data_IF_681757970816
#
_entry.id   IF_681757970816
#
_cell.length_a   1.000
_cell.length_b   1.000
_cell.length_c   1.000
_cell.angle_alpha   90.00
_cell.angle_beta   90.00
_cell.angle_gamma   90.00
#
_symmetry.space_group_name_H-M   'P 1'
#
loop_
_entity.id
_entity.type
_entity.pdbx_description
1 polymer ?
#
# COMPACT_ATOMS: atom_id res chain seq x y z
N UNK A 1 17.57 2.75 10.43
CA UNK A 1 16.32 1.87 10.38
C UNK A 1 15.80 2.35 8.93
N UNK A 2 15.47 0.84 8.42
CA UNK A 2 15.32 1.25 7.03
C UNK A 2 13.83 1.27 7.32
N UNK A 3 13.29 1.48 6.02
CA UNK A 3 11.78 1.22 5.91
C UNK A 3 11.12 -0.21 6.08
N UNK A 4 11.88 -1.37 5.59
CA UNK A 4 11.54 -2.69 5.56
C UNK A 4 11.79 -3.29 6.97
N UNK A 5 13.00 -2.69 7.57
CA UNK A 5 13.39 -3.01 9.02
C UNK A 5 12.37 -2.52 10.01
N UNK A 6 12.04 -1.64 10.03
CA UNK A 6 10.49 -0.54 10.56
C UNK A 6 9.05 -1.67 10.22
N UNK A 7 9.19 -1.58 9.27
CA UNK A 7 7.61 -2.55 9.12
C UNK A 7 8.27 -3.96 9.78
N UNK A 8 9.07 -4.67 9.77
CA UNK A 8 9.49 -5.87 10.02
C UNK A 8 9.04 -5.99 11.32
N UNK A 9 9.26 -4.89 12.42
CA UNK A 9 9.13 -4.68 13.88
C UNK A 9 7.39 -4.98 13.91
N UNK A 10 6.48 -4.51 13.09
CA UNK A 10 5.55 -4.48 12.98
C UNK A 10 5.01 -6.01 12.72
N UNK A 11 5.51 -6.61 11.79
CA UNK A 11 5.43 -7.56 11.43
C UNK A 11 5.48 -8.86 12.65
N UNK A 12 6.71 -8.84 13.33
CA UNK A 12 6.86 -9.42 14.47
C UNK A 12 6.29 -9.14 15.82
N UNK A 13 5.38 -8.09 15.50
CA UNK A 13 4.83 -7.76 17.26
C UNK A 13 3.17 -7.36 17.17
N UNK A 14 2.13 -8.24 16.98
CA UNK A 14 1.27 -8.62 17.19
C UNK A 14 0.42 -7.03 18.44
N UNK A 15 0.10 -5.95 18.03
CA UNK A 15 -0.69 -4.79 18.64
C UNK A 15 -2.16 -4.66 18.24
N UNK A 16 -3.27 -4.72 18.88
CA UNK A 16 -4.25 -4.96 19.14
C UNK A 16 -4.55 -3.77 18.45
N UNK A 17 -5.47 -3.45 17.21
CA UNK A 17 -5.92 -2.52 16.68
C UNK A 17 -4.92 -1.82 15.96
N UNK A 18 -3.90 -2.13 15.35
CA UNK A 18 -2.88 -1.86 14.69
C UNK A 18 -2.94 -2.46 13.69
N UNK A 19 -3.44 -2.16 12.41
CA UNK A 19 -3.12 -2.63 10.99
C UNK A 19 -2.35 -2.05 10.10
N UNK A 20 -1.60 -2.65 8.81
CA UNK A 20 -0.47 -2.41 7.58
C UNK A 20 -1.00 -0.93 7.77
N UNK A 21 -2.29 -0.48 7.46
CA UNK A 21 -2.23 1.31 7.23
C UNK A 21 -2.26 2.29 8.28
N UNK A 22 -2.26 1.52 9.27
CA UNK A 22 -2.09 2.35 10.45
C UNK A 22 -0.59 2.68 10.70
N UNK A 23 -0.07 1.40 10.93
CA UNK A 23 1.58 1.68 10.62
C UNK A 23 2.42 1.90 9.59
N UNK A 24 2.34 1.66 8.74
CA UNK A 24 2.43 2.39 7.40
C UNK A 24 2.61 4.29 7.35
N UNK A 25 1.56 4.37 7.99
CA UNK A 25 1.67 6.09 8.63
C UNK A 25 2.86 6.47 9.36
N UNK A 26 3.20 5.69 10.42
CA UNK A 26 3.83 5.80 11.43
C UNK A 26 5.68 5.85 10.83
N UNK A 27 5.74 4.77 9.79
CA UNK A 27 6.79 4.94 8.91
C UNK A 27 6.76 5.92 7.92
N UNK A 28 5.62 6.47 7.36
CA UNK A 28 5.69 7.63 6.47
C UNK A 28 6.08 9.26 7.10
N UNK A 29 5.27 8.66 8.65
CA UNK A 29 5.73 10.41 8.67
C UNK A 29 6.94 10.50 9.99
N UNK A 30 7.45 9.21 10.54
CA UNK A 30 7.85 9.23 11.78
C UNK A 30 9.58 9.06 11.70
N UNK A 31 10.13 8.00 10.30
CA UNK A 31 10.94 7.20 10.02
C UNK A 31 11.96 8.34 9.24
N UNK A 32 12.99 8.58 9.68
CA UNK A 32 14.42 9.85 9.49
C UNK A 32 14.74 9.89 7.89
N UNK A 33 14.44 9.12 7.23
CA UNK A 33 14.97 8.60 5.79
C UNK A 33 14.20 9.36 5.01
N UNK A 34 12.57 9.62 5.44
CA UNK A 34 11.81 9.85 4.20
C UNK A 34 10.81 8.85 2.83
N UNK A 35 11.39 7.40 3.15
CA UNK A 35 11.35 6.43 2.34
C UNK A 35 10.68 5.60 2.35
N UNK A 36 9.28 5.67 3.26
CA UNK A 36 8.41 5.11 3.61
C UNK A 36 7.01 5.51 2.72
N UNK A 37 6.32 4.40 2.53
CA UNK A 37 5.00 5.07 2.01
C UNK A 37 4.11 3.99 2.14
N UNK A 38 2.34 5.15 2.03
CA UNK A 38 1.47 4.69 3.02
C UNK A 38 0.72 3.20 2.56
N UNK A 39 0.59 2.10 2.89
CA UNK A 39 -0.08 1.23 2.24
C UNK A 39 -0.95 1.14 2.90
N UNK A 40 -2.08 1.75 2.29
CA UNK A 40 -3.50 1.18 2.78
C UNK A 40 -4.55 0.64 1.54
N UNK A 41 -5.98 0.41 2.41
CA UNK A 41 -6.61 -0.27 1.57
C UNK A 41 -6.91 0.30 0.01
N UNK A 42 -6.41 1.35 -0.37
CA UNK A 42 -6.86 2.00 -1.69
C UNK A 42 -5.32 2.51 -2.47
N UNK A 43 -4.44 2.59 -1.62
CA UNK A 43 -3.14 2.29 -2.52
C UNK A 43 -2.41 1.03 -2.84
N UNK A 44 -3.20 0.26 -2.15
CA UNK A 44 -2.80 -1.22 -2.02
C UNK A 44 -3.35 -1.50 -3.07
N UNK A 45 -4.90 -1.58 -3.62
CA UNK A 45 -5.68 -1.70 -4.45
C UNK A 45 -5.40 -1.41 -5.80
N UNK A 46 -5.25 0.07 -6.11
CA UNK A 46 -4.22 0.30 -7.01
C UNK A 46 -2.97 -0.10 -7.63
N UNK A 47 -1.82 -0.46 -6.61
CA UNK A 47 -0.75 -1.22 -7.16
C UNK A 47 -1.24 -2.90 -7.44
N UNK A 48 -2.46 -3.44 -7.16
CA UNK A 48 -2.81 -4.50 -7.62
C UNK A 48 -3.44 -4.88 -8.59
N UNK A 49 -3.67 -3.53 -9.06
CA UNK A 49 -4.30 -3.49 -10.66
C UNK A 49 -3.35 -3.29 -11.51
N UNK A 50 -2.56 -2.17 -10.79
CA UNK A 50 -1.19 -1.83 -12.20
C UNK A 50 0.05 -2.56 -12.17
N UNK A 51 0.22 -3.42 -10.90
CA UNK A 51 1.10 -4.83 -11.02
C UNK A 51 0.80 -6.14 -11.08
N UNK A 52 0.50 -6.85 -11.89
CA UNK A 52 0.33 -7.93 -12.19
C UNK A 52 1.54 -8.65 -12.03
N UNK A 53 1.52 -10.01 -11.23
CA UNK A 53 -0.16 -10.81 -10.65
C UNK A 53 0.15 -9.92 -9.47
N UNK A 54 -1.10 -9.86 -8.46
CA UNK A 54 -0.86 -9.21 -7.69
C UNK A 54 -0.45 -10.04 -6.27
N UNK A 55 0.50 -9.28 -5.80
CA UNK A 55 1.28 -9.91 -4.42
C UNK A 55 0.92 -9.43 -2.77
N UNK A 56 -0.37 -8.27 -2.97
CA UNK A 56 -0.54 -7.56 -2.00
C UNK A 56 -1.60 -8.51 -1.40
N UNK A 57 -1.76 -8.72 0.22
CA UNK A 57 -2.67 -9.69 0.59
C UNK A 57 -4.25 -8.93 1.16
N UNK A 58 -5.17 -9.03 0.92
CA UNK A 58 -6.51 -8.53 1.55
C UNK A 58 -6.96 -9.51 2.13
N UNK A 59 -7.90 -8.36 3.33
CA UNK A 59 -8.87 -9.77 3.94
C UNK A 59 -10.41 -9.81 3.29
N UNK A 60 -11.09 -10.24 4.30
CA UNK A 60 -12.52 -9.94 3.62
C UNK A 60 -13.17 -8.96 3.33
N UNK A 61 -13.03 -7.75 4.07
CA UNK A 61 -13.47 -6.41 3.38
C UNK A 61 -13.03 -5.69 3.06
N UNK A 62 -11.53 -6.12 2.08
CA UNK A 62 -10.94 -5.90 1.43
C UNK A 62 -9.55 -4.56 1.79
N UNK A 63 -9.59 -4.21 3.19
CA UNK A 63 -8.16 -3.98 3.56
C UNK A 63 -7.65 -4.50 3.80
N UNK A 64 -5.97 -4.64 3.38
CA UNK A 64 -4.36 -4.87 3.94
C UNK A 64 -4.19 -5.57 4.67
N UNK A 65 -4.54 -6.99 4.41
CA UNK A 65 -3.96 -7.97 5.62
C UNK A 65 -2.94 -7.82 6.16
N UNK A 66 -2.90 -8.17 7.59
CA UNK A 66 -2.07 -8.33 8.49
C UNK A 66 -0.57 -9.23 7.89
N UNK A 67 -1.12 -9.99 7.09
CA UNK A 67 0.05 -11.18 7.07
C UNK A 67 0.90 -10.85 5.36
N UNK A 68 0.26 -9.56 5.41
CA UNK A 68 1.65 -9.17 4.51
C UNK A 68 3.19 -8.76 4.77
N UNK A 69 4.23 -9.52 5.29
CA UNK A 69 5.38 -9.10 5.13
C UNK A 69 6.29 -8.01 5.03
N UNK A 70 6.96 -8.12 5.73
CA UNK A 70 8.33 -6.58 5.44
C UNK A 70 8.73 -6.39 3.84
N UNK A 71 9.00 -7.86 3.23
CA UNK A 71 9.28 -8.30 1.51
C UNK A 71 7.91 -7.44 0.77
N UNK A 72 6.84 -7.12 1.45
CA UNK A 72 5.74 -7.62 0.26
C UNK A 72 5.79 -5.94 0.62
N UNK A 73 5.69 -4.79 1.70
CA UNK A 73 5.48 -3.73 1.88
C UNK A 73 6.81 -3.13 1.09
N UNK A 74 8.15 -3.80 1.19
CA UNK A 74 9.39 -2.90 0.22
C UNK A 74 8.89 -3.31 -1.13
N UNK A 75 8.23 -4.42 -1.72
CA UNK A 75 7.93 -4.09 -3.00
C UNK A 75 7.08 -3.65 -3.44
N UNK A 76 6.13 -3.10 -2.73
CA UNK A 76 5.07 -1.95 -3.03
C UNK A 76 5.79 -0.66 -2.77
N UNK A 77 6.57 -0.30 -1.68
CA UNK A 77 7.24 1.19 -2.32
C UNK A 77 7.99 0.85 -3.06
N UNK A 78 9.02 -0.10 -4.06
CA UNK A 78 9.54 -0.02 -4.88
C UNK A 78 8.84 0.38 -6.16
N UNK A 79 7.47 0.02 -6.04
CA UNK A 79 6.48 -0.06 -7.09
C UNK A 79 5.82 1.45 -6.99
N UNK A 80 5.98 1.82 -6.13
CA UNK A 80 5.15 3.67 -6.22
C UNK A 80 6.69 4.32 -6.73
N UNK A 81 8.07 3.79 -6.41
CA UNK A 81 8.83 4.89 -6.91
C UNK A 81 9.30 4.82 -8.57
N UNK A 82 9.02 3.06 -8.97
CA UNK A 82 9.26 2.93 -10.24
C UNK A 82 8.15 3.49 -10.86
N UNK A 83 6.85 3.61 -10.63
CA UNK A 83 6.02 4.56 -11.07
C UNK A 83 6.13 6.08 -11.00
N UNK A 84 7.07 6.50 -10.29
CA UNK A 84 7.47 8.00 -9.73
C UNK A 84 8.24 8.69 -10.72
N UNK A 85 9.32 7.43 -10.97
CA UNK A 85 10.19 7.99 -12.37
C UNK A 85 9.49 7.85 -13.66
N UNK A 86 8.64 7.20 -13.94
CA UNK A 86 8.23 7.05 -15.52
C UNK A 86 6.70 8.12 -15.53
N UNK A 87 6.46 8.92 -14.26
CA UNK A 87 5.58 9.58 -13.68
C UNK A 87 6.13 11.46 -14.25
N UNK A 88 7.51 11.36 -13.88
CA UNK A 88 8.77 12.47 -13.51
C UNK A 88 7.97 13.38 -12.43
N UNK A 89 7.60 12.34 -11.28
CA UNK A 89 7.04 12.92 -10.00
C UNK A 89 7.81 12.29 -8.45
N UNK A 90 7.52 13.21 -7.75
CA UNK A 90 8.35 12.66 -6.41
C UNK A 90 7.03 11.64 -6.30
N UNK A 91 8.09 10.38 -5.40
CA UNK A 91 7.61 9.29 -4.97
C UNK A 91 6.17 9.04 -4.12
N UNK A 92 6.91 10.55 -3.02
CA UNK A 92 5.31 10.15 -2.43
C UNK A 92 3.85 11.17 -2.81
N UNK A 93 4.65 11.87 -3.61
CA UNK A 93 3.30 12.57 -4.83
C UNK A 93 2.22 11.72 -5.29
N UNK A 94 3.37 10.61 -6.02
CA UNK A 94 2.74 9.57 -7.05
C UNK A 94 2.02 8.62 -5.87
N UNK A 95 2.28 8.08 -4.33
CA UNK A 95 1.33 7.57 -3.60
C UNK A 95 0.06 8.73 -2.98
N UNK A 96 0.52 9.58 -2.83
CA UNK A 96 -1.21 10.19 -3.03
C UNK A 96 -1.89 10.14 -4.07
N UNK A 97 -1.42 10.24 -5.01
CA UNK A 97 -1.91 9.85 -6.34
C UNK A 97 -2.82 8.31 -6.49
N UNK A 98 -2.29 7.66 -6.00
CA UNK A 98 -2.51 6.43 -6.36
C UNK A 98 -3.72 6.62 -4.83
N UNK A 99 -3.72 6.54 -4.19
CA UNK A 99 -4.69 6.91 -3.09
C UNK A 99 -6.00 7.81 -4.04
N UNK A 100 -5.76 8.64 -4.68
CA UNK A 100 -6.27 9.48 -5.24
C UNK A 100 -7.03 10.27 -4.63
N UNK A 101 -8.01 11.40 -4.64
CA UNK A 101 -8.56 12.78 -4.21
C UNK A 101 -9.94 12.32 -4.17
N UNK A 102 -11.18 12.67 -2.68
CA UNK A 102 -12.07 12.66 -2.74
C UNK A 102 -12.52 12.17 -2.20
N UNK A 103 -13.56 11.96 -1.02
CA UNK A 103 -14.61 11.31 -0.51
C UNK A 103 -15.95 10.92 -0.83
N UNK A 104 -16.32 11.77 -1.32
CA UNK A 104 -17.74 12.29 -1.73
C UNK A 104 -17.58 12.04 -3.17
N UNK A 105 -17.25 13.53 -4.53
CA UNK A 105 -17.07 12.88 -5.19
C UNK A 105 -15.81 11.99 -5.63
N UNK A 106 -15.81 10.73 -6.07
CA UNK A 106 -14.41 10.34 -6.67
C UNK A 106 -14.14 10.49 -7.33
N UNK A 107 -12.66 10.97 -7.81
CA UNK A 107 -11.76 11.37 -8.77
C UNK A 107 -11.75 10.08 -10.09
N UNK A 108 -11.30 10.12 -11.36
CA UNK A 108 -11.63 9.28 -11.77
C UNK A 108 -10.88 7.95 -11.87
N UNK A 109 -9.63 8.42 -11.26
CA UNK A 109 -8.91 7.24 -10.90
C UNK A 109 -9.30 6.25 -10.19
N UNK A 110 -9.81 6.84 -8.85
CA UNK A 110 -10.63 6.03 -7.28
C UNK A 110 -11.64 4.95 -8.30
N UNK A 111 -12.66 5.66 -8.98
CA UNK A 111 -13.80 4.96 -9.71
C UNK A 111 -13.10 3.44 -10.68
N UNK A 112 -12.56 4.24 -11.51
CA UNK A 112 -11.47 3.15 -12.17
C UNK A 112 -10.96 1.72 -11.22
N UNK A 113 -10.82 2.33 -9.98
CA UNK A 113 -10.02 1.24 -9.08
C UNK A 113 -11.11 0.11 -8.88
N UNK A 114 -12.02 0.85 -7.95
CA UNK A 114 -12.94 0.25 -7.65
C UNK A 114 -14.08 -0.23 -9.25
N UNK A 115 -13.88 -0.08 -10.11
CA UNK A 115 -15.10 -1.27 -10.88
C UNK A 115 -14.04 -2.22 -11.31
N UNK A 116 -12.61 -2.24 -11.33
CA UNK A 116 -11.81 -2.93 -11.90
C UNK A 116 -11.10 -4.08 -10.87
N UNK A 117 -11.22 -3.30 -9.46
CA UNK A 117 -10.41 -4.46 -8.18
C UNK A 117 -10.92 -5.34 -8.30
N UNK A 118 -10.92 -6.60 -8.68
CA UNK A 118 -11.57 -7.97 -8.76
C UNK A 118 -10.65 -8.50 -7.54
N UNK A 119 -11.57 -8.85 -6.26
CA UNK A 119 -10.67 -9.90 -5.52
C UNK A 119 -9.86 -11.19 -5.97
N UNK A 120 -8.82 -11.41 -5.77
CA UNK A 120 -8.14 -12.28 -6.17
C UNK A 120 -8.41 -13.26 -5.41
N UNK A 121 -9.14 -14.45 -6.01
CA UNK A 121 -9.71 -15.57 -5.26
C UNK A 121 -8.43 -16.08 -4.32
N UNK A 122 -8.58 -16.37 -3.30
CA UNK A 122 -7.70 -16.76 -1.67
C UNK A 122 -7.22 -18.26 -2.43
N UNK A 123 -5.61 -17.85 -2.63
CA UNK A 123 -5.33 -19.65 -2.52
C UNK A 123 -4.97 -20.16 -1.89
N UNK A 124 -6.47 -20.98 -1.30
CA UNK A 124 -6.40 -22.36 -1.06
C UNK A 124 -4.97 -22.61 -0.27
N UNK A 125 -4.52 -22.34 0.54
CA UNK A 125 -3.21 -23.19 1.43
C UNK A 125 -3.62 -24.47 2.18
#
# INVERSE_FOLDING_TARGET
MTRSEAYGLFESTPIAGLGPAYFTKLIFFLLQSNDGYILDQWTGKSVSILFEPCFIAFDHSGYVARRNSAHVYERYCRNVEALAERLDLAASRTEELLFSRGGRPKHPWRHYVVQNWKRSPARSV
#
